data_IF_607995080875
#
_entry.id   IF_607995080875
#
_cell.length_a   1.000
_cell.length_b   1.000
_cell.length_c   1.000
_cell.angle_alpha   90.00
_cell.angle_beta   90.00
_cell.angle_gamma   90.00
#
_symmetry.space_group_name_H-M   'P 1'
#
loop_
_entity.id
_entity.type
_entity.pdbx_description
1 polymer ?
#
# COMPACT_ATOMS: atom_id res chain seq x y z
N UNK A 1 15.78 12.82 -55.21
CA UNK A 1 16.29 12.05 -54.06
C UNK A 1 16.61 12.79 -52.81
N UNK A 2 15.19 12.69 -52.10
CA UNK A 2 15.43 13.61 -50.43
C UNK A 2 14.72 13.08 -49.85
N UNK A 3 15.34 12.38 -48.91
CA UNK A 3 15.14 11.89 -47.62
C UNK A 3 14.23 12.55 -46.69
N UNK A 4 12.93 12.66 -46.59
CA UNK A 4 11.92 13.00 -45.78
C UNK A 4 12.30 12.78 -44.72
N UNK A 5 12.90 13.01 -43.35
CA UNK A 5 13.16 12.23 -41.98
C UNK A 5 11.70 11.99 -41.45
N UNK A 6 11.09 10.94 -40.95
CA UNK A 6 10.73 10.73 -40.10
C UNK A 6 10.29 11.04 -38.75
N UNK A 7 10.23 12.44 -38.00
CA UNK A 7 10.69 12.69 -36.65
C UNK A 7 9.54 11.56 -35.92
N UNK A 8 10.82 11.00 -34.90
CA UNK A 8 9.80 9.73 -34.10
C UNK A 8 9.18 11.21 -33.07
N UNK A 9 8.00 11.35 -33.19
CA UNK A 9 7.23 12.09 -32.09
C UNK A 9 7.24 10.69 -31.10
N UNK A 10 7.77 10.25 -30.35
CA UNK A 10 7.58 9.60 -28.82
C UNK A 10 6.59 10.46 -28.31
N UNK A 11 5.08 9.30 -28.62
CA UNK A 11 3.89 9.78 -27.29
C UNK A 11 4.86 9.83 -26.09
N UNK A 12 4.15 11.19 -25.44
CA UNK A 12 4.57 11.12 -24.02
C UNK A 12 3.47 11.04 -23.83
N UNK A 13 3.31 9.93 -22.90
CA UNK A 13 2.30 9.12 -22.17
C UNK A 13 1.82 10.14 -21.33
N UNK A 14 0.18 10.81 -21.68
CA UNK A 14 0.61 11.84 -20.26
C UNK A 14 -0.16 11.36 -19.23
N UNK A 15 0.86 12.30 -18.52
CA UNK A 15 1.04 12.07 -17.12
C UNK A 15 -0.58 12.02 -16.34
N UNK A 16 -1.21 11.17 -15.51
CA UNK A 16 -2.50 11.62 -14.89
C UNK A 16 -1.98 12.36 -13.45
N UNK A 17 -1.85 13.80 -13.38
CA UNK A 17 -1.76 14.34 -12.50
C UNK A 17 -2.88 14.29 -11.70
N UNK A 18 -3.93 13.50 -11.60
CA UNK A 18 -4.84 13.41 -10.73
C UNK A 18 -4.14 12.14 -9.85
N UNK A 19 -4.05 11.08 -10.13
CA UNK A 19 -3.46 10.01 -9.50
C UNK A 19 -1.71 10.01 -9.38
N UNK A 20 -0.94 11.38 -9.54
CA UNK A 20 -0.19 11.80 -8.23
C UNK A 20 -0.69 12.67 -7.56
N UNK A 21 -1.20 13.46 -7.41
CA UNK A 21 -2.22 14.26 -6.11
C UNK A 21 -2.64 13.10 -5.09
N UNK A 22 -3.10 12.23 -5.91
CA UNK A 22 -3.46 11.30 -4.92
C UNK A 22 -2.67 10.23 -3.98
N UNK A 23 -1.80 9.86 -5.05
CA UNK A 23 -0.11 9.49 -4.52
C UNK A 23 0.29 10.13 -3.36
N UNK A 24 0.67 11.74 -3.36
CA UNK A 24 0.90 12.38 -2.79
C UNK A 24 0.04 12.99 -1.16
N UNK A 25 -1.06 12.75 -1.16
CA UNK A 25 -2.60 13.07 -0.01
C UNK A 25 -1.85 11.71 0.79
N UNK A 26 -1.93 10.31 -0.10
CA UNK A 26 -1.42 8.99 0.68
C UNK A 26 -0.22 9.34 1.32
N UNK A 27 1.13 9.94 0.79
CA UNK A 27 2.19 9.96 1.49
C UNK A 27 1.89 11.17 2.71
N UNK A 28 1.24 12.08 2.44
CA UNK A 28 0.95 13.03 3.55
C UNK A 28 0.40 12.39 4.90
N UNK A 29 -0.55 11.44 4.33
CA UNK A 29 -1.34 10.64 5.25
C UNK A 29 -0.50 9.72 6.42
N UNK A 30 0.16 9.32 5.69
CA UNK A 30 1.54 8.59 6.52
C UNK A 30 2.37 9.57 7.64
N UNK A 31 3.28 10.19 6.73
CA UNK A 31 3.63 11.27 7.24
C UNK A 31 3.05 11.72 8.96
N UNK A 32 1.34 12.24 8.50
CA UNK A 32 0.45 12.82 9.41
C UNK A 32 0.10 11.46 10.55
N UNK A 33 0.22 10.46 10.22
CA UNK A 33 -0.12 9.64 10.99
C UNK A 33 1.19 9.38 12.12
N UNK A 34 2.26 8.86 11.17
CA UNK A 34 3.68 8.85 12.28
C UNK A 34 3.47 9.83 13.17
N UNK A 35 3.21 11.28 12.72
CA UNK A 35 3.49 12.49 14.11
C UNK A 35 2.82 12.14 15.48
N UNK A 36 1.63 11.66 14.60
CA UNK A 36 0.23 11.55 15.42
C UNK A 36 0.87 10.47 16.94
N UNK A 37 1.14 9.24 16.37
CA UNK A 37 2.31 8.44 16.97
C UNK A 37 3.47 8.41 17.56
N UNK A 38 3.82 9.32 17.24
CA UNK A 38 5.77 9.85 18.24
C UNK A 38 6.00 10.98 18.08
N UNK A 39 5.06 11.96 17.83
CA UNK A 39 4.64 13.56 18.32
C UNK A 39 3.89 14.28 19.25
N UNK A 40 3.23 12.93 19.72
CA UNK A 40 1.67 13.32 20.92
C UNK A 40 2.27 12.85 22.11
N UNK A 41 1.94 13.45 23.21
CA UNK A 41 1.77 13.48 24.87
C UNK A 41 1.09 12.00 25.02
N UNK A 42 0.65 11.92 23.77
CA UNK A 42 -0.03 9.88 24.32
C UNK A 42 0.73 9.00 23.79
N UNK A 43 1.75 9.38 23.74
CA UNK A 43 3.22 8.63 22.84
C UNK A 43 3.44 7.33 24.03
N UNK A 44 3.06 8.08 25.17
CA UNK A 44 3.61 7.22 26.30
C UNK A 44 3.02 6.15 26.75
N UNK A 45 1.35 5.89 26.36
CA UNK A 45 0.19 5.20 27.06
C UNK A 45 0.05 4.06 26.36
N UNK A 46 0.06 4.27 24.65
CA UNK A 46 -0.27 3.91 23.94
C UNK A 46 -1.40 4.31 23.63
N UNK A 47 -2.03 5.63 23.96
CA UNK A 47 -3.49 6.06 23.41
C UNK A 47 -3.77 6.51 22.54
N UNK A 48 -3.05 6.79 21.57
CA UNK A 48 -3.04 6.83 19.83
C UNK A 48 -4.37 6.11 19.13
N UNK A 49 -3.78 4.77 20.00
CA UNK A 49 -4.75 3.75 19.05
C UNK A 49 -6.62 3.95 19.60
N UNK A 50 -6.70 4.67 20.24
CA UNK A 50 -8.05 5.07 20.64
C UNK A 50 -8.45 6.67 19.94
N UNK A 51 -7.13 7.39 19.31
CA UNK A 51 -7.46 8.82 18.62
C UNK A 51 -8.03 8.59 16.90
N UNK A 52 -9.62 9.22 17.08
CA UNK A 52 -9.93 9.04 15.95
C UNK A 52 -9.52 9.47 14.86
N UNK A 53 -8.92 10.66 14.99
CA UNK A 53 -7.88 10.88 13.72
C UNK A 53 -7.00 10.18 13.31
N UNK A 54 -6.14 9.28 14.45
CA UNK A 54 -4.95 8.45 13.98
C UNK A 54 -5.99 6.97 13.80
N UNK A 55 -7.16 6.36 14.16
CA UNK A 55 -8.05 5.24 13.54
C UNK A 55 -8.67 5.75 11.94
N UNK A 56 -8.59 6.82 11.94
CA UNK A 56 -9.47 7.24 10.39
C UNK A 56 -7.95 7.06 9.50
N UNK A 57 -7.01 7.54 9.64
CA UNK A 57 -5.76 7.37 8.72
C UNK A 57 -5.60 6.53 8.81
N UNK A 58 -5.57 5.29 9.90
CA UNK A 58 -4.63 3.95 9.64
C UNK A 58 -5.70 3.07 9.31
N UNK A 59 -6.69 3.10 9.35
CA UNK A 59 -7.72 2.59 8.65
C UNK A 59 -7.76 2.47 6.70
N UNK A 60 -7.83 3.18 6.33
CA UNK A 60 -7.35 3.36 4.53
C UNK A 60 -6.22 4.28 3.75
N UNK A 61 -5.31 4.80 3.94
CA UNK A 61 -4.00 5.11 4.20
C UNK A 61 -3.18 4.09 3.24
N UNK A 62 -2.91 3.04 3.98
CA UNK A 62 -1.99 2.16 3.41
C UNK A 62 -2.89 1.45 2.23
N UNK A 63 -4.05 0.77 2.36
CA UNK A 63 -4.97 0.24 1.54
C UNK A 63 -4.74 1.31 -0.03
N UNK A 64 -5.19 3.09 0.44
CA UNK A 64 -5.04 3.78 -0.90
C UNK A 64 -3.64 3.94 -1.07
N UNK A 65 -3.03 3.44 -0.87
CA UNK A 65 -1.23 3.61 -1.00
C UNK A 65 -1.11 2.41 -2.21
N UNK A 66 -1.41 1.81 -1.47
CA UNK A 66 -1.28 -0.22 -2.24
C UNK A 66 -2.59 0.03 -3.70
N UNK A 67 -3.68 0.83 -3.53
CA UNK A 67 -4.54 0.71 -4.83
C UNK A 67 -3.85 1.44 -5.83
N UNK A 68 -2.81 2.60 -5.60
CA UNK A 68 -2.46 3.48 -6.65
C UNK A 68 -1.23 2.60 -7.33
N UNK A 69 -0.76 2.25 -6.34
CA UNK A 69 0.71 1.31 -6.96
C UNK A 69 0.71 0.37 -7.61
N UNK A 70 -0.65 -0.82 -7.35
CA UNK A 70 -0.90 -1.48 -8.11
C UNK A 70 -1.71 -1.00 -9.46
N UNK A 71 -2.81 0.03 -8.90
CA UNK A 71 -3.06 1.08 -10.69
C UNK A 71 -1.63 1.15 -11.59
N UNK A 72 -0.62 2.07 -11.15
CA UNK A 72 0.65 2.14 -11.63
C UNK A 72 1.30 1.41 -12.49
N UNK A 73 1.64 -0.40 -11.64
CA UNK A 73 2.03 -1.19 -12.17
C UNK A 73 1.57 -2.10 -12.82
N UNK A 74 0.36 -1.89 -13.40
CA UNK A 74 -0.34 -2.48 -14.88
C UNK A 74 0.31 -1.21 -15.69
N UNK A 75 0.68 -0.50 -15.66
CA UNK A 75 1.33 -0.04 -16.84
C UNK A 75 3.24 -0.16 -16.86
N UNK A 76 3.49 -0.63 -16.23
CA UNK A 76 4.72 -0.97 -16.11
C UNK A 76 5.12 -2.20 -16.73
N UNK A 77 4.07 -3.18 -16.34
CA UNK A 77 4.05 -4.99 -17.44
C UNK A 77 3.45 -4.78 -18.60
N UNK A 78 2.97 -3.47 -18.66
CA UNK A 78 2.64 -3.63 -20.47
C UNK A 78 3.72 -2.57 -21.01
N UNK A 79 4.45 -2.10 -20.30
CA UNK A 79 5.69 -1.17 -20.91
C UNK A 79 7.19 -1.95 -21.00
N UNK A 80 7.39 -2.95 -20.13
CA UNK A 80 8.54 -3.26 -20.03
C UNK A 80 8.68 -4.90 -20.12
N UNK A 81 9.95 -5.56 -20.68
CA UNK A 81 10.11 -6.86 -19.96
C UNK A 81 10.18 -7.35 -18.94
N UNK A 82 9.78 -8.97 -18.70
CA UNK A 82 10.16 -9.18 -17.37
C UNK A 82 11.24 -8.78 -16.35
N UNK A 83 12.18 -9.15 -17.26
CA UNK A 83 13.60 -8.56 -16.53
C UNK A 83 13.93 -6.95 -15.91
N UNK A 84 13.55 -6.36 -16.94
CA UNK A 84 13.06 -4.85 -17.02
C UNK A 84 12.08 -4.65 -15.86
N UNK A 85 11.10 -4.94 -15.36
CA UNK A 85 10.35 -4.72 -14.68
C UNK A 85 10.86 -4.63 -13.13
N UNK A 86 11.35 -6.47 -13.12
CA UNK A 86 12.34 -6.64 -11.80
C UNK A 86 13.37 -5.81 -11.27
N UNK A 87 14.41 -5.44 -12.37
CA UNK A 87 15.25 -4.26 -12.04
C UNK A 87 15.10 -3.68 -11.66
N UNK A 88 13.74 -3.01 -12.42
CA UNK A 88 13.30 -1.51 -12.20
C UNK A 88 12.54 -1.21 -10.62
N UNK A 89 12.49 -2.44 -9.75
CA UNK A 89 11.72 -2.64 -8.93
C UNK A 89 12.85 -2.58 -7.85
N UNK A 90 13.94 -3.46 -8.28
CA UNK A 90 14.77 -3.40 -7.20
C UNK A 90 15.41 -2.15 -7.26
N UNK A 91 15.77 -1.73 -7.89
CA UNK A 91 16.53 -0.37 -7.76
C UNK A 91 15.81 0.92 -7.33
N UNK A 92 14.64 0.86 -7.64
CA UNK A 92 13.46 1.94 -7.26
C UNK A 92 12.89 1.57 -5.35
N UNK A 93 13.18 0.59 -5.25
CA UNK A 93 12.18 0.20 -4.04
C UNK A 93 13.25 -0.34 -2.88
N UNK A 94 14.23 -1.79 -3.48
CA UNK A 94 15.21 -2.12 -2.57
C UNK A 94 16.39 -1.79 -2.13
N UNK A 95 16.73 -1.30 -3.44
CA UNK A 95 18.11 0.10 -3.15
C UNK A 95 17.63 1.23 -2.00
N UNK A 96 16.64 2.13 -1.85
CA UNK A 96 16.15 3.29 -1.32
C UNK A 96 16.17 2.14 0.46
N UNK A 97 16.06 1.14 0.43
CA UNK A 97 15.50 0.59 1.36
C UNK A 97 16.65 0.77 2.57
N UNK A 98 17.77 -0.32 1.40
CA UNK A 98 19.42 -0.66 2.13
C UNK A 98 19.96 0.88 2.56
N UNK A 99 19.82 1.64 1.44
CA UNK A 99 20.39 3.50 1.80
C UNK A 99 20.15 3.78 2.89
N UNK A 100 18.63 4.13 2.90
CA UNK A 100 17.99 4.65 4.17
C UNK A 100 18.57 4.04 5.13
N UNK A 101 18.16 2.48 5.36
CA UNK A 101 18.58 1.78 6.85
C UNK A 101 20.27 1.83 6.76
N UNK A 102 20.81 1.73 5.99
CA UNK A 102 22.50 1.75 6.40
C UNK A 102 22.85 3.54 6.98
N UNK A 103 22.24 4.35 6.67
CA UNK A 103 22.41 5.88 7.09
C UNK A 103 22.05 5.35 8.92
N UNK A 104 20.70 5.46 8.66
CA UNK A 104 20.08 5.13 10.24
C UNK A 104 20.57 3.82 11.46
N UNK A 105 20.90 3.16 10.74
CA UNK A 105 21.97 1.82 11.18
C UNK A 105 23.18 2.73 12.09
N UNK A 106 24.16 3.54 10.97
CA UNK A 106 25.18 4.11 11.23
C UNK A 106 25.09 5.03 12.20
N UNK A 107 23.89 5.97 12.46
CA UNK A 107 23.86 7.01 13.43
C UNK A 107 23.53 6.06 14.47
N UNK A 108 22.85 5.34 14.39
CA UNK A 108 22.01 4.38 16.00
C UNK A 108 23.79 3.95 16.80
N UNK A 109 24.47 3.40 15.90
CA UNK A 109 25.35 2.59 16.06
C UNK A 109 26.83 3.85 16.77
N UNK A 110 26.92 4.70 15.43
CA UNK A 110 27.79 5.88 16.27
C UNK A 110 27.33 6.41 17.65
N UNK A 111 26.02 6.60 17.77
CA UNK A 111 25.23 7.08 19.35
C UNK A 111 25.35 6.21 19.92
N UNK A 112 25.07 4.47 20.34
CA UNK A 112 25.67 4.30 21.56
C UNK A 112 26.80 3.77 21.31
N UNK A 113 27.59 3.97 20.87
CA UNK A 113 29.30 3.30 20.97
C UNK A 113 29.55 4.76 21.79
N UNK A 114 29.24 5.89 21.68
CA UNK A 114 29.55 7.28 21.78
C UNK A 114 29.15 7.14 23.55
N UNK A 115 27.70 6.98 23.91
CA UNK A 115 27.08 7.26 25.05
C UNK A 115 26.79 5.80 25.96
N UNK A 116 26.81 4.74 25.12
CA UNK A 116 26.51 3.46 25.94
C UNK A 116 27.98 2.91 26.13
N UNK A 117 29.21 2.83 25.04
CA UNK A 117 30.67 2.08 24.81
C UNK A 117 29.80 0.26 24.55
N UNK A 118 28.62 0.53 23.73
CA UNK A 118 28.43 -0.84 23.29
C UNK A 118 28.18 -0.81 21.57
N UNK A 119 28.48 -1.70 20.42
CA UNK A 119 27.90 -1.81 19.51
C UNK A 119 26.56 -2.48 19.09
N UNK A 120 25.82 -2.14 18.58
CA UNK A 120 24.91 -3.17 17.80
C UNK A 120 25.43 -4.41 17.28
N UNK A 121 24.52 -5.44 17.76
CA UNK A 121 24.74 -6.78 17.23
C UNK A 121 24.91 -7.09 15.44
N UNK A 122 25.57 -7.42 14.83
CA UNK A 122 25.62 -7.70 13.28
C UNK A 122 23.39 -8.07 13.02
N UNK A 123 23.65 -9.31 14.24
CA UNK A 123 22.68 -10.48 13.84
C UNK A 123 21.20 -9.03 14.05
N UNK A 124 20.96 -8.17 14.55
CA UNK A 124 19.64 -6.80 15.12
C UNK A 124 20.44 -5.93 13.61
N UNK A 125 21.17 -6.14 13.17
CA UNK A 125 21.62 -5.09 12.19
C UNK A 125 20.82 -5.86 10.90
N UNK A 126 20.88 -6.82 10.67
CA UNK A 126 20.29 -7.98 9.65
C UNK A 126 18.76 -7.87 9.78
N UNK A 127 18.18 -8.41 10.89
CA UNK A 127 16.89 -8.05 10.75
C UNK A 127 16.57 -6.80 10.77
N UNK A 128 17.27 -5.93 11.19
CA UNK A 128 16.53 -3.99 10.87
C UNK A 128 16.08 -3.99 9.10
N UNK A 129 17.21 -4.65 8.21
CA UNK A 129 16.91 -4.46 7.02
C UNK A 129 15.78 -4.90 6.43
N UNK A 130 15.51 -6.24 6.98
CA UNK A 130 14.08 -7.02 6.56
C UNK A 130 12.76 -6.12 6.93
N UNK A 131 13.05 -5.58 8.38
CA UNK A 131 11.45 -4.41 8.90
C UNK A 131 11.81 -3.47 8.72
N UNK A 132 12.78 -2.67 8.04
CA UNK A 132 13.13 -1.44 7.47
C UNK A 132 12.51 -0.78 6.41
N UNK A 133 11.62 -0.21 6.69
CA UNK A 133 10.63 0.86 5.63
C UNK A 133 9.53 -0.32 5.17
N UNK A 134 9.07 -1.13 5.50
CA UNK A 134 8.88 -2.42 5.29
C UNK A 134 7.51 -2.21 3.82
N UNK A 135 6.62 -0.45 3.80
CA UNK A 135 5.84 -0.58 3.02
C UNK A 135 6.95 -0.83 1.87
N UNK A 136 7.93 -0.10 1.57
CA UNK A 136 8.71 -0.53 0.78
C UNK A 136 8.98 -1.80 -0.22
N UNK A 137 9.01 -2.69 1.04
CA UNK A 137 8.83 -3.94 0.76
C UNK A 137 7.62 -4.71 0.64
N UNK A 138 6.93 -4.21 0.87
CA UNK A 138 5.25 -4.90 0.82
C UNK A 138 4.98 -4.57 -0.51
N UNK A 139 5.27 -3.12 -1.41
CA UNK A 139 5.25 -2.85 -2.87
C UNK A 139 6.47 -4.25 -3.80
N UNK A 140 7.12 -4.05 -3.12
CA UNK A 140 8.10 -4.93 -3.94
C UNK A 140 7.67 -6.59 -4.51
N UNK A 141 6.85 -7.12 -2.95
CA UNK A 141 6.40 -8.34 -3.15
C UNK A 141 5.17 -8.59 -4.17
N UNK A 142 4.53 -7.88 -3.84
CA UNK A 142 2.86 -7.37 -4.09
C UNK A 142 3.24 -7.37 -5.47
N UNK A 143 4.30 -6.74 -6.28
CA UNK A 143 4.39 -6.34 -7.67
C UNK A 143 5.32 -7.40 -7.79
N UNK A 144 6.46 -8.28 -7.36
CA UNK A 144 6.85 -9.79 -7.96
C UNK A 144 5.47 -10.57 -8.25
N UNK A 145 4.66 -10.93 -6.69
CA UNK A 145 3.99 -11.89 -6.91
C UNK A 145 2.54 -11.50 -8.20
N UNK A 146 2.55 -10.05 -8.23
CA UNK A 146 1.60 -10.00 -9.34
C UNK A 146 2.21 -10.00 -10.62
N UNK A 147 3.71 -10.12 -10.88
CA UNK A 147 4.36 -10.15 -12.07
C UNK A 147 4.38 -11.71 -12.31
N UNK A 148 4.70 -12.53 -11.23
CA UNK A 148 4.41 -14.16 -11.58
C UNK A 148 3.62 -14.17 -12.19
N UNK A 149 2.02 -14.06 -11.32
CA UNK A 149 0.08 -14.00 -12.10
C UNK A 149 0.51 -14.09 -13.19
N UNK A 150 0.90 -12.90 -13.61
CA UNK A 150 1.14 -12.24 -15.10
C UNK A 150 1.66 -12.54 -16.13
N UNK A 151 2.81 -13.42 -15.91
CA UNK A 151 3.58 -14.04 -16.95
C UNK A 151 3.88 -15.43 -16.52
N UNK A 152 2.73 -16.61 -15.69
CA UNK A 152 3.02 -17.78 -15.74
C UNK A 152 1.42 -18.26 -15.61
N UNK A 153 0.90 -17.10 -15.17
CA UNK A 153 -1.48 -17.47 -15.06
C UNK A 153 -1.60 -16.88 -16.11
N UNK A 154 -1.23 -16.04 -16.90
CA UNK A 154 -2.13 -14.64 -18.11
C UNK A 154 -2.70 -13.80 -17.28
N UNK A 155 -2.56 -13.67 -15.97
CA UNK A 155 -3.60 -12.95 -14.91
C UNK A 155 -4.75 -12.97 -14.65
N UNK A 156 -4.99 -14.51 -14.48
CA UNK A 156 -5.92 -15.19 -14.19
C UNK A 156 -6.33 -14.77 -12.88
N UNK A 157 -7.58 -14.11 -13.04
CA UNK A 157 -8.36 -13.61 -11.63
C UNK A 157 -8.12 -14.93 -10.57
N UNK A 158 -8.88 -16.08 -10.65
CA UNK A 158 -8.46 -17.29 -9.85
C UNK A 158 -6.76 -17.58 -9.01
N UNK A 159 -5.84 -17.04 -9.80
CA UNK A 159 -3.93 -17.39 -9.46
C UNK A 159 -4.24 -16.30 -8.41
N UNK A 160 -4.54 -15.50 -8.63
CA UNK A 160 -4.77 -13.72 -8.33
C UNK A 160 -5.12 -14.39 -6.43
N UNK A 161 -6.28 -14.66 -6.42
CA UNK A 161 -7.15 -15.29 -5.25
C UNK A 161 -6.91 -16.09 -4.36
N UNK A 162 -6.55 -17.22 -5.49
CA UNK A 162 -5.63 -18.69 -4.54
C UNK A 162 -4.67 -18.13 -3.86
N UNK A 163 -3.49 -17.11 -4.51
CA UNK A 163 -2.31 -16.67 -4.01
C UNK A 163 -2.79 -15.97 -2.80
N UNK A 164 -3.48 -15.00 -2.75
CA UNK A 164 -3.90 -14.58 -1.35
C UNK A 164 -4.41 -15.33 -0.25
N UNK A 165 -5.30 -16.22 -0.26
CA UNK A 165 -5.86 -17.15 0.24
C UNK A 165 -4.42 -18.00 0.77
N UNK A 166 -3.60 -18.63 0.00
CA UNK A 166 -2.77 -18.92 0.16
C UNK A 166 -1.82 -18.24 1.54
N UNK A 167 -1.12 -17.04 1.44
CA UNK A 167 -0.66 -16.70 2.01
C UNK A 167 -1.30 -15.89 3.34
N UNK A 168 -2.59 -16.16 2.85
CA UNK A 168 -3.15 -16.16 4.70
C UNK A 168 -2.64 -17.26 5.64
N UNK A 169 -2.46 -18.64 4.86
CA UNK A 169 -1.64 -19.61 5.91
C UNK A 169 -0.37 -19.44 6.38
N UNK A 170 0.09 -18.30 5.84
CA UNK A 170 1.54 -18.44 5.85
C UNK A 170 1.99 -17.39 7.59
N UNK A 171 2.83 -18.04 8.64
CA UNK A 171 2.95 -17.26 9.53
C UNK A 171 3.56 -16.39 9.66
N UNK A 172 3.45 -15.32 10.31
CA UNK A 172 3.07 -13.60 10.66
C UNK A 172 4.87 -13.11 10.88
N UNK A 173 5.99 -13.82 10.67
CA UNK A 173 7.31 -13.45 10.67
C UNK A 173 8.22 -13.09 10.01
N UNK A 174 8.81 -12.28 9.83
CA UNK A 174 9.49 -11.00 9.28
C UNK A 174 8.84 -10.11 8.36
N UNK A 175 7.80 -10.19 9.10
CA UNK A 175 6.32 -8.86 8.08
C UNK A 175 5.47 -9.07 7.09
N UNK A 176 5.93 -10.60 6.60
CA UNK A 176 4.74 -11.69 5.72
C UNK A 176 3.27 -10.91 5.93
N UNK A 177 2.55 -10.89 7.31
CA UNK A 177 1.47 -10.35 7.24
C UNK A 177 1.33 -8.92 7.00
N UNK A 178 2.33 -8.05 7.07
CA UNK A 178 2.60 -6.56 6.57
C UNK A 178 2.14 -6.94 4.96
N UNK A 179 2.95 -8.13 4.32
CA UNK A 179 2.55 -7.70 2.64
C UNK A 179 1.35 -8.56 2.45
N UNK A 180 0.75 -9.77 3.15
CA UNK A 180 -0.71 -10.41 3.14
C UNK A 180 -1.65 -8.99 3.09
N UNK A 181 -1.88 -8.80 3.96
CA UNK A 181 -2.51 -7.02 4.52
C UNK A 181 -2.49 -6.36 3.08
N UNK A 182 -1.26 -6.10 2.08
CA UNK A 182 -1.18 -5.26 1.31
C UNK A 182 -1.73 -5.74 0.03
N UNK A 183 -1.36 -7.02 0.11
CA UNK A 183 -1.63 -7.73 -1.35
C UNK A 183 -3.27 -7.25 -2.13
N UNK A 184 -4.19 -7.73 -1.44
CA UNK A 184 -5.85 -7.77 -2.02
C UNK A 184 -5.68 -6.07 -2.97
N UNK A 185 -5.38 -5.15 -1.98
CA UNK A 185 -5.63 -3.65 -2.13
C UNK A 185 -4.88 -3.61 -3.68
N UNK A 186 -3.20 -4.43 -3.86
CA UNK A 186 -2.23 -4.00 -4.86
C UNK A 186 -2.83 -4.60 -5.99
N UNK A 187 -3.76 -6.17 -5.55
CA UNK A 187 -4.26 -6.39 -7.01
C UNK A 187 -5.55 -5.85 -8.01
N UNK A 188 -6.30 -5.30 -6.83
CA UNK A 188 -7.53 -4.90 -7.03
C UNK A 188 -7.27 -3.22 -7.99
N UNK A 189 -5.99 -2.31 -7.43
CA UNK A 189 -5.45 -1.31 -7.98
C UNK A 189 -5.21 -1.97 -9.40
N UNK A 190 -4.18 -3.37 -10.00
CA UNK A 190 -3.78 -3.47 -10.68
C UNK A 190 -4.92 -4.27 -12.02
N UNK A 191 -5.79 -4.76 -11.70
CA UNK A 191 -7.04 -5.54 -11.90
C UNK A 191 -8.11 -4.01 -13.06
N UNK A 192 -8.62 -3.22 -11.96
CA UNK A 192 -8.85 -2.50 -12.11
C UNK A 192 -8.18 -1.34 -13.64
N UNK A 193 -6.89 -0.86 -13.39
CA UNK A 193 -6.15 -0.78 -14.60
C UNK A 193 -6.47 -1.48 -15.67
N UNK A 194 -6.46 -2.79 -15.47
CA UNK A 194 -6.30 -3.91 -16.91
C UNK A 194 -7.52 -3.82 -17.95
N UNK A 195 -8.13 -4.33 -16.65
CA UNK A 195 -10.01 -4.06 -17.28
C UNK A 195 -10.41 -2.87 -17.30
N UNK A 196 -9.76 -1.60 -17.52
CA UNK A 196 -9.76 -0.23 -18.04
C UNK A 196 -11.59 -0.12 -17.20
N UNK A 197 -11.68 -0.28 -16.24
CA UNK A 197 -13.26 -0.32 -15.36
C UNK A 197 -13.39 1.37 -14.96
N UNK A 198 -12.32 2.18 -15.09
CA UNK A 198 -12.04 3.92 -14.73
C UNK A 198 -13.38 4.11 -15.94
N UNK A 199 -13.53 3.54 -17.29
CA UNK A 199 -14.40 3.95 -18.28
C UNK A 199 -15.72 3.64 -18.01
N UNK A 200 -15.66 2.09 -17.64
CA UNK A 200 -17.08 1.71 -17.07
C UNK A 200 -17.67 2.39 -16.09
N UNK A 201 -17.24 3.21 -14.73
CA UNK A 201 -17.96 4.07 -13.68
C UNK A 201 -17.93 5.31 -14.52
N UNK A 202 -16.90 5.62 -15.19
CA UNK A 202 -17.01 6.94 -16.00
C UNK A 202 -18.40 7.00 -16.98
N UNK A 203 -18.98 5.55 -17.41
CA UNK A 203 -20.64 5.58 -18.03
C UNK A 203 -21.83 5.75 -17.09
N UNK A 204 -21.66 5.14 -16.40
CA UNK A 204 -22.52 5.70 -15.25
C UNK A 204 -23.50 6.75 -15.06
N UNK A 205 -24.84 7.17 -15.02
CA UNK A 205 -25.02 8.32 -14.52
C UNK A 205 -24.99 9.15 -13.32
N UNK A 206 -24.80 10.21 -13.65
CA UNK A 206 -24.55 10.68 -12.49
C UNK A 206 -25.10 10.85 -10.90
N UNK A 207 -26.54 10.68 -11.09
CA UNK A 207 -27.54 9.82 -9.85
C UNK A 207 -26.81 8.74 -9.38
N UNK A 208 -26.88 7.66 -9.79
CA UNK A 208 -26.18 6.70 -9.75
C UNK A 208 -24.52 6.44 -8.95
N UNK A 209 -24.01 7.44 -9.41
CA UNK A 209 -22.50 7.44 -8.84
C UNK A 209 -22.68 7.94 -7.54
N UNK A 210 -23.76 9.47 -7.39
CA UNK A 210 -23.68 9.76 -6.00
C UNK A 210 -24.19 8.91 -4.83
N UNK A 211 -25.28 8.39 -5.43
CA UNK A 211 -25.87 7.49 -4.73
C UNK A 211 -25.19 5.98 -4.13
N UNK A 212 -24.32 5.58 -4.85
CA UNK A 212 -23.24 4.39 -4.68
C UNK A 212 -21.94 5.78 -3.98
N UNK A 213 -21.53 6.20 -4.23
CA UNK A 213 -20.56 7.41 -3.35
C UNK A 213 -21.26 7.79 -1.76
N UNK A 214 -22.55 7.83 -1.53
CA UNK A 214 -23.10 8.20 0.06
C UNK A 214 -23.38 6.54 0.58
N UNK A 215 -23.66 5.38 -0.16
CA UNK A 215 -23.42 3.75 0.37
C UNK A 215 -22.56 3.57 0.90
N UNK A 216 -21.33 3.78 0.05
CA UNK A 216 -19.89 3.71 0.15
C UNK A 216 -19.31 4.47 1.71
N UNK A 217 -19.93 5.90 1.57
CA UNK A 217 -19.24 6.67 3.15
C UNK A 217 -20.16 6.06 4.05
N UNK A 218 -21.77 5.65 4.08
CA UNK A 218 -22.23 5.05 4.95
C UNK A 218 -21.82 3.74 5.75
N UNK A 219 -21.21 3.37 4.76
CA UNK A 219 -20.74 2.12 5.01
C UNK A 219 -19.14 1.81 5.64
N UNK A 220 -18.27 2.72 5.07
CA UNK A 220 -17.20 3.17 5.74
C UNK A 220 -17.59 3.78 6.89
N UNK A 221 -18.56 4.76 6.92
CA UNK A 221 -19.25 5.37 8.72
C UNK A 221 -19.01 4.04 9.92
N UNK A 222 -20.03 3.06 9.11
CA UNK A 222 -20.33 2.09 10.06
C UNK A 222 -19.42 0.85 10.67
N UNK A 223 -18.64 0.90 9.43
CA UNK A 223 -17.12 0.14 10.09
C UNK A 223 -16.43 0.70 10.80
N UNK A 224 -15.66 1.65 10.78
CA UNK A 224 -14.90 2.84 11.08
C UNK A 224 -15.65 2.75 12.84
N UNK A 225 -16.84 3.19 13.40
CA UNK A 225 -17.49 2.77 14.19
C UNK A 225 -17.18 1.67 15.22
N UNK A 226 -17.20 0.66 14.29
CA UNK A 226 -17.25 -0.93 14.54
C UNK A 226 -15.81 -1.33 15.08
N UNK A 227 -14.37 -0.36 14.67
CA UNK A 227 -13.28 -0.42 14.34
C UNK A 227 -12.69 -0.81 15.77
N UNK A 228 -11.81 -1.68 16.45
CA UNK A 228 -10.94 -1.69 17.79
C UNK A 228 -9.33 -1.97 17.56
N UNK A 229 -8.84 -1.78 18.90
CA UNK A 229 -7.24 -1.91 18.82
C UNK A 229 -6.89 -3.37 17.75
N UNK A 230 -7.73 -4.08 17.98
CA UNK A 230 -7.07 -5.85 17.21
C UNK A 230 -7.36 -5.05 15.55
N UNK A 231 -7.81 -4.73 15.59
CA UNK A 231 -8.12 -3.99 13.91
C UNK A 231 -6.91 -3.32 13.30
N UNK A 232 -6.11 -3.47 13.81
CA UNK A 232 -4.40 -2.75 13.67
C UNK A 232 -3.35 -4.16 13.24
N UNK A 233 -3.03 -3.96 12.01
CA UNK A 233 -2.18 -5.29 11.55
C UNK A 233 -0.88 -5.67 12.40
N UNK A 234 -1.09 -4.47 12.96
CA UNK A 234 0.76 -4.40 13.76
C UNK A 234 0.00 -5.01 15.17
N UNK A 235 -1.08 -5.08 15.53
CA UNK A 235 -1.32 -5.92 17.04
C UNK A 235 -1.85 -7.55 16.34
N UNK A 236 -2.39 -7.94 15.44
CA UNK A 236 -3.00 -9.25 15.97
C UNK A 236 -2.23 -9.80 14.27
N UNK A 237 -1.45 -9.12 13.37
CA UNK A 237 -0.93 -10.24 11.92
C UNK A 237 -2.34 -10.29 11.20
N UNK A 238 -1.81 -11.61 9.92
CA UNK A 238 -2.63 -11.67 9.45
C UNK A 238 -2.89 -13.27 8.97
N UNK A 239 -1.86 -14.31 9.87
CA UNK A 239 -2.03 -15.38 10.44
C UNK A 239 -2.81 -15.89 10.43
N UNK A 240 -3.57 -17.19 9.90
CA UNK A 240 -5.08 -17.62 10.40
C UNK A 240 -4.87 -19.00 10.95
N UNK A 241 -3.54 -19.85 10.69
CA UNK A 241 -3.12 -20.85 11.46
C UNK A 241 -2.60 -20.71 12.86
N UNK A 242 -2.55 -20.89 13.59
CA UNK A 242 -2.38 -20.94 15.12
C UNK A 242 -1.44 -22.43 15.33
N UNK A 243 -0.67 -22.34 16.53
CA UNK A 243 0.08 -23.17 17.28
C UNK A 243 0.64 -24.44 15.92
N UNK A 244 1.38 -23.53 14.93
CA UNK A 244 2.17 -24.37 13.90
C UNK A 244 3.77 -25.28 14.94
N UNK A 245 3.94 -24.12 15.79
CA UNK A 245 5.29 -24.88 16.60
C UNK A 245 4.78 -25.97 17.35
N UNK A 246 3.74 -26.20 17.67
CA UNK A 246 3.09 -27.20 18.89
C UNK A 246 2.51 -27.87 18.31
N UNK A 247 2.75 -28.43 16.96
CA UNK A 247 2.28 -29.51 15.65
C UNK A 247 1.03 -29.78 16.09
N UNK A 248 -0.05 -28.72 16.67
CA UNK A 248 -1.44 -29.27 16.65
C UNK A 248 -2.14 -27.24 15.49
N UNK A 249 -1.85 -27.79 14.35
CA UNK A 249 -2.70 -26.26 13.73
C UNK A 249 -3.76 -26.30 13.80
N UNK A 250 -4.10 -25.36 14.16
CA UNK A 250 -5.80 -24.80 14.40
C UNK A 250 -5.72 -23.33 14.03
N UNK A 251 -7.09 -23.61 13.16
CA UNK A 251 -7.71 -22.52 12.07
C UNK A 251 -7.98 -21.25 13.04
N UNK A 252 -8.04 -20.20 13.07
CA UNK A 252 -8.44 -19.00 13.82
C UNK A 252 -9.67 -18.60 13.11
N UNK A 253 -10.59 -18.75 13.31
CA UNK A 253 -11.67 -17.55 12.50
C UNK A 253 -12.13 -16.67 12.85
N UNK A 254 -11.44 -16.46 14.64
CA UNK A 254 -11.94 -15.07 14.44
C UNK A 254 -10.76 -14.19 14.19
N UNK A 255 -9.66 -14.53 14.24
CA UNK A 255 -8.36 -14.10 12.74
C UNK A 255 -8.66 -13.69 11.92
N UNK A 256 -9.50 -14.59 10.99
CA UNK A 256 -10.07 -14.43 9.74
C UNK A 256 -11.24 -13.46 9.98
N UNK A 257 -11.35 -13.39 10.68
CA UNK A 257 -13.20 -12.35 10.99
C UNK A 257 -12.20 -10.95 10.63
N UNK A 258 -10.99 -10.91 11.36
CA UNK A 258 -10.41 -9.45 11.71
C UNK A 258 -9.89 -9.08 10.35
N UNK A 259 -9.44 -9.90 9.51
CA UNK A 259 -9.20 -10.02 8.45
C UNK A 259 -9.78 -9.51 7.34
N UNK A 260 -10.65 -10.29 7.62
CA UNK A 260 -12.22 -9.87 6.67
C UNK A 260 -12.27 -8.08 6.49
N UNK A 261 -12.58 -8.13 7.86
CA UNK A 261 -13.15 -6.46 8.42
C UNK A 261 -12.13 -5.45 7.99
N UNK A 262 -10.87 -5.67 8.15
CA UNK A 262 -9.85 -4.84 7.51
C UNK A 262 -9.97 -4.75 5.82
N UNK A 263 -9.65 -6.17 5.45
CA UNK A 263 -10.13 -5.62 3.85
C UNK A 263 -10.91 -4.52 3.54
N UNK A 264 -12.00 -5.34 4.48
CA UNK A 264 -13.53 -4.05 4.00
C UNK A 264 -13.65 -2.61 4.28
N UNK A 265 -12.95 -2.70 5.40
CA UNK A 265 -12.93 -1.10 5.97
C UNK A 265 -11.56 -0.05 5.07
N UNK A 266 -10.74 -0.95 4.64
CA UNK A 266 -9.57 -0.29 4.03
C UNK A 266 -9.49 -0.22 2.80
N UNK A 267 -10.06 -1.03 1.67
CA UNK A 267 -11.06 -1.04 0.42
C UNK A 267 -12.11 -0.31 0.27
N UNK A 268 -13.07 0.26 1.09
CA UNK A 268 -14.22 0.84 0.91
C UNK A 268 -13.77 2.83 1.69
N UNK A 269 -13.13 2.37 2.33
CA UNK A 269 -11.99 3.30 2.82
C UNK A 269 -10.81 4.33 1.96
N UNK A 270 -10.42 3.40 1.02
CA UNK A 270 -9.30 4.18 0.08
C UNK A 270 -10.41 4.53 -1.43
N UNK A 271 -11.32 3.84 -1.63
CA UNK A 271 -12.75 4.65 -3.07
C UNK A 271 -12.59 5.60 -2.26
N UNK A 272 -13.49 5.55 -1.07
CA UNK A 272 -13.54 7.04 -0.56
C UNK A 272 -12.98 8.12 -0.63
N UNK A 273 -12.05 7.92 -0.27
CA UNK A 273 -10.86 8.49 -0.30
C UNK A 273 -10.42 9.28 -1.73
N UNK A 274 -10.18 8.20 -2.64
CA UNK A 274 -9.85 8.38 -3.96
C UNK A 274 -11.49 9.39 -4.77
N UNK A 275 -12.90 9.00 -4.13
CA UNK A 275 -13.67 10.26 -4.86
C UNK A 275 -13.95 11.18 -3.86
N UNK A 276 -13.65 11.92 -2.87
CA UNK A 276 -13.32 12.87 -2.48
C UNK A 276 -12.37 13.55 -2.85
N UNK A 277 -11.04 13.25 -3.33
CA UNK A 277 -9.94 13.52 -3.77
C UNK A 277 -10.05 14.24 -5.18
N UNK A 278 -11.23 12.87 -6.31
CA UNK A 278 -11.25 13.35 -7.42
C UNK A 278 -12.58 14.25 -7.13
N UNK A 279 -13.50 15.03 -6.69
CA UNK A 279 -14.22 15.59 -6.28
C UNK A 279 -13.69 17.00 -6.17
N UNK A 280 -12.70 17.30 -5.08
CA UNK A 280 -11.59 18.44 -4.46
C UNK A 280 -10.93 18.62 -5.91
N UNK A 281 -10.23 17.83 -6.65
CA UNK A 281 -9.54 17.92 -7.59
C UNK A 281 -10.05 18.48 -8.81
N UNK A 282 -11.37 18.48 -8.94
CA UNK A 282 -12.10 19.29 -10.51
C UNK A 282 -12.24 20.73 -9.37
N UNK A 283 -12.44 21.46 -8.61
CA UNK A 283 -12.85 22.36 -7.81
C UNK A 283 -11.40 23.26 -7.80
N UNK A 284 -9.97 22.33 -7.52
CA UNK A 284 -8.62 22.91 -7.30
C UNK A 284 -7.99 23.81 -8.34
N UNK A 285 -8.17 24.80 -8.38
CA UNK A 285 -7.00 25.56 -9.27
C UNK A 285 -5.78 24.81 -10.11
N UNK A 286 -5.30 24.52 -11.61
CA UNK A 286 -4.73 24.36 -12.05
C UNK A 286 -3.01 24.32 -11.77
N UNK A 287 -3.19 25.38 -10.83
CA UNK A 287 -1.80 25.39 -10.36
C UNK A 287 -0.89 24.92 -9.20
N UNK A 288 -2.35 24.44 -8.40
CA UNK A 288 -2.21 23.38 -7.31
C UNK A 288 -2.36 22.68 -7.20
N UNK A 289 -2.83 22.05 -8.28
CA UNK A 289 -3.15 20.88 -8.50
C UNK A 289 -1.72 20.21 -9.15
N UNK A 290 -0.99 21.01 -9.90
CA UNK A 290 0.25 20.96 -10.21
C UNK A 290 1.06 20.85 -9.29
N UNK A 291 0.94 21.93 -8.14
CA UNK A 291 1.93 21.56 -7.32
C UNK A 291 1.76 20.21 -6.43
N UNK A 292 0.82 19.90 -6.16
CA UNK A 292 0.58 18.68 -5.58
C UNK A 292 1.01 17.44 -6.33
N UNK A 293 0.53 17.48 -7.54
CA UNK A 293 1.46 16.47 -8.80
C UNK A 293 2.94 16.45 -8.49
N UNK A 294 3.54 17.68 -8.26
CA UNK A 294 5.22 17.37 -7.80
C UNK A 294 5.49 16.69 -7.00
N UNK A 295 4.33 16.41 -5.60
CA UNK A 295 4.98 15.94 -4.51
C UNK A 295 4.85 14.30 -4.52
N UNK A 296 3.82 13.82 -5.55
CA UNK A 296 3.75 12.71 -5.43
C UNK A 296 4.84 11.95 -6.56
#
# INVERSE_FOLDING_TARGET
MKKDSQSNISHSRSRNLYLDVAKGIAIILVVFGHNIQYGSFECNNEDFFENPLFIAIYSFHMPLFMLISGYLFCHSIKSYSWSQNVKSRFTKLVLPIIIWNSIYLFIMDAHKNIWEGSDIPLGSQLVSYLGAIWFLWAIFWCSMASLVVHRYFNDNIIAYVSLGLFALLLPGVLGISLYVYMYPYFVIGYLFNKYGLTNKIASLGNKIRVILSLLLFGAFVGLYMSYTKEDYIYISGTGIIKNLKQLEPELDLHQLSIDIFRYAIGLIGAICALIIIRVTYKHIGKNTSMLLGKIG
#
